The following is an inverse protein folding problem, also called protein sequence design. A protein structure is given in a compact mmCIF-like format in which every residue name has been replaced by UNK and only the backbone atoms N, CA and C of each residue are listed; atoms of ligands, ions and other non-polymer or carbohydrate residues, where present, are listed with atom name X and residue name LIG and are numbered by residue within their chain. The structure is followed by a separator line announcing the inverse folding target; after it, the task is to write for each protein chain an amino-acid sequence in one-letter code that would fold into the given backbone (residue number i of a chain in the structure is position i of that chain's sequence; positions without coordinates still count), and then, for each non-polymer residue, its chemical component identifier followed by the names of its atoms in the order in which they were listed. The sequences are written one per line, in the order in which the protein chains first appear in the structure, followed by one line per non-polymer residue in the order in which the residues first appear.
data_IF_975415045624
#
_entry.id   IF_975415045624
#
_cell.length_a   1.000
_cell.length_b   1.000
_cell.length_c   1.000
_cell.angle_alpha   90.00
_cell.angle_beta   90.00
_cell.angle_gamma   90.00
#
_symmetry.space_group_name_H-M   'P 1'
#
loop_
_entity.id
_entity.type
_entity.pdbx_description
1 polymer ?
#
# COMPACT_ATOMS: atom_id res chain seq x y z
N UNK A 1 7.22 4.93 -11.05
CA UNK A 1 7.51 6.58 -10.81
C UNK A 1 8.95 6.83 -11.12
N UNK A 2 9.80 6.04 -10.67
CA UNK A 2 11.20 6.30 -10.95
C UNK A 2 11.22 6.41 -12.53
N UNK A 3 11.14 5.63 -13.55
CA UNK A 3 11.39 5.64 -15.02
C UNK A 3 10.64 6.38 -15.42
N UNK A 4 9.93 7.51 -14.66
CA UNK A 4 8.94 8.09 -16.02
C UNK A 4 9.26 9.40 -14.86
N UNK A 5 9.76 9.57 -13.98
CA UNK A 5 9.77 11.11 -12.85
C UNK A 5 11.31 11.27 -12.83
N UNK A 6 11.75 10.17 -12.82
CA UNK A 6 13.61 10.29 -12.48
C UNK A 6 13.21 10.28 -10.79
N UNK A 7 12.44 9.71 -10.44
CA UNK A 7 12.24 9.66 -8.40
C UNK A 7 11.28 9.06 -8.23
N UNK A 8 11.63 8.00 -7.23
CA UNK A 8 10.10 7.11 -6.05
C UNK A 8 10.34 8.15 -5.10
N UNK A 9 10.74 9.03 -4.68
CA UNK A 9 10.44 9.81 -3.21
C UNK A 9 8.73 11.07 -3.97
N UNK A 10 7.81 10.13 -3.14
CA UNK A 10 6.66 10.88 -3.10
C UNK A 10 6.67 12.34 -2.69
N UNK A 11 6.78 12.42 -1.57
CA UNK A 11 7.39 13.81 -1.30
C UNK A 11 7.75 14.54 -2.09
N UNK A 12 8.46 14.12 -2.85
CA UNK A 12 9.35 14.98 -4.15
C UNK A 12 8.39 15.24 -5.51
N UNK A 13 7.80 14.11 -5.47
CA UNK A 13 6.44 13.93 -6.43
C UNK A 13 5.24 14.88 -6.14
N UNK A 14 5.13 15.12 -5.01
CA UNK A 14 4.11 16.00 -4.71
C UNK A 14 4.45 17.30 -4.78
N UNK A 15 5.50 17.60 -4.45
CA UNK A 15 6.18 19.33 -4.55
C UNK A 15 6.00 19.39 -5.78
N UNK A 16 6.44 18.83 -6.75
CA UNK A 16 6.70 19.13 -8.38
C UNK A 16 5.21 19.29 -8.32
N UNK A 17 4.01 18.65 -8.18
CA UNK A 17 2.49 18.71 -8.36
C UNK A 17 2.33 19.68 -8.27
N UNK A 18 2.07 20.42 -6.96
CA UNK A 18 2.36 21.79 -6.25
C UNK A 18 2.74 22.80 -6.86
N UNK A 19 4.21 22.76 -7.45
CA UNK A 19 4.65 23.34 -8.13
C UNK A 19 3.97 23.37 -9.86
N UNK A 20 2.78 22.71 -9.71
CA UNK A 20 2.36 22.85 -11.34
C UNK A 20 2.67 22.15 -12.36
N UNK A 21 3.66 21.02 -11.77
CA UNK A 21 4.02 19.46 -12.52
C UNK A 21 2.51 18.59 -13.27
N UNK A 22 2.13 19.11 -14.37
CA UNK A 22 0.89 18.06 -15.02
C UNK A 22 1.42 17.01 -14.92
N UNK A 23 2.46 16.78 -15.55
CA UNK A 23 3.53 15.65 -15.52
C UNK A 23 3.03 14.48 -14.57
N UNK A 24 4.07 15.05 -13.47
CA UNK A 24 4.21 14.41 -12.77
C UNK A 24 2.74 14.08 -11.38
N UNK A 25 2.15 14.92 -11.73
CA UNK A 25 0.35 14.53 -11.51
C UNK A 25 -0.15 13.59 -12.18
N UNK A 26 0.26 13.73 -13.58
CA UNK A 26 -0.57 12.48 -14.15
C UNK A 26 0.14 11.11 -14.27
N UNK A 27 1.43 11.00 -14.03
CA UNK A 27 1.76 9.73 -13.01
C UNK A 27 1.84 9.54 -11.96
N UNK A 28 1.88 10.09 -10.98
CA UNK A 28 1.11 10.19 -9.13
C UNK A 28 -0.56 8.90 -9.68
N UNK A 29 -1.29 10.02 -10.32
CA UNK A 29 -2.42 9.43 -10.24
C UNK A 29 -2.68 8.35 -11.04
N UNK A 30 -1.80 7.90 -12.24
CA UNK A 30 -2.16 6.71 -12.49
C UNK A 30 -1.54 5.75 -11.64
N UNK A 31 -0.58 5.65 -11.05
CA UNK A 31 -0.32 5.06 -10.11
C UNK A 31 -1.15 4.33 -9.18
N UNK A 32 -1.58 5.33 -8.78
CA UNK A 32 -3.12 5.25 -7.38
C UNK A 32 -4.11 4.47 -7.86
N UNK A 33 -4.57 4.52 -9.55
CA UNK A 33 -5.65 4.03 -10.73
C UNK A 33 -5.04 2.50 -10.82
N UNK A 34 -3.43 2.66 -10.85
CA UNK A 34 -3.18 0.82 -10.95
C UNK A 34 -3.09 0.42 -9.40
N UNK A 35 -3.08 0.93 -8.81
CA UNK A 35 -2.78 0.53 -7.43
C UNK A 35 -4.84 -0.21 -7.05
N UNK A 36 -5.62 0.93 -7.29
CA UNK A 36 -7.23 0.65 -7.22
C UNK A 36 -7.16 -0.42 -7.84
N UNK A 37 -6.96 -0.75 -8.96
CA UNK A 37 -7.24 -1.86 -10.49
C UNK A 37 -6.97 -2.75 -9.77
N UNK A 38 -5.50 -3.09 -9.06
CA UNK A 38 -5.24 -4.40 -8.35
C UNK A 38 -6.06 -4.73 -7.40
N UNK A 39 -6.64 -3.83 -6.42
CA UNK A 39 -7.31 -4.10 -5.26
C UNK A 39 -8.22 -4.81 -5.82
N UNK A 40 -8.72 -3.81 -7.00
CA UNK A 40 -10.38 -4.62 -7.70
C UNK A 40 -10.47 -5.92 -8.25
N UNK A 41 -9.56 -6.40 -8.42
CA UNK A 41 -9.00 -7.68 -9.59
C UNK A 41 -8.70 -8.72 -8.46
N UNK A 42 -8.44 -8.44 -7.26
CA UNK A 42 -8.33 -9.24 -5.75
C UNK A 42 -9.80 -9.14 -5.11
N UNK A 43 -10.42 -8.35 -5.11
CA UNK A 43 -11.68 -8.70 -4.82
C UNK A 43 -12.61 -9.37 -5.84
N UNK A 44 -12.64 -9.75 -6.82
CA UNK A 44 -12.54 -10.88 -7.87
C UNK A 44 -12.22 -12.05 -7.22
N UNK A 45 -10.85 -12.14 -6.70
CA UNK A 45 -10.54 -13.90 -6.62
C UNK A 45 -11.40 -14.21 -5.08
N UNK A 46 -11.74 -13.02 -4.25
CA UNK A 46 -12.39 -13.33 -3.31
C UNK A 46 -14.07 -13.38 -3.36
N UNK A 47 -14.34 -13.36 -5.15
CA UNK A 47 -15.99 -13.36 -5.06
C UNK A 47 -16.68 -12.29 -4.35
N UNK A 48 -16.52 -11.26 -4.39
CA UNK A 48 -16.38 -10.07 -3.96
C UNK A 48 -16.74 -10.39 -1.96
N UNK A 49 -16.30 -11.19 -1.44
CA UNK A 49 -16.74 -11.56 0.09
C UNK A 49 -14.96 -10.78 0.83
N UNK A 50 -15.01 -9.90 0.40
CA UNK A 50 -14.32 -8.94 1.32
C UNK A 50 -14.51 -8.24 2.61
N UNK A 51 -13.81 -8.53 3.10
CA UNK A 51 -14.60 -8.00 5.01
C UNK A 51 -13.54 -6.82 4.96
N UNK A 52 -12.38 -6.29 4.57
CA UNK A 52 -11.72 -5.04 4.65
C UNK A 52 -10.86 -5.24 3.97
N UNK A 53 -9.96 -3.67 3.41
CA UNK A 53 -8.79 -3.95 2.62
C UNK A 53 -7.90 -2.97 3.26
N UNK A 54 -6.71 -3.53 3.77
CA UNK A 54 -5.45 -2.60 4.54
C UNK A 54 -4.75 -2.26 3.09
N UNK A 55 -4.53 -0.63 3.85
CA UNK A 55 -3.55 0.02 3.23
C UNK A 55 -2.35 0.16 4.21
N UNK A 56 -0.94 -0.37 3.29
CA UNK A 56 0.13 0.08 4.59
C UNK A 56 1.27 0.45 3.85
N UNK A 57 2.82 0.10 3.97
CA UNK A 57 3.96 0.60 3.36
C UNK A 57 4.31 2.10 3.38
N UNK A 58 5.63 2.56 3.51
CA UNK A 58 6.15 3.72 3.26
C UNK A 58 4.89 5.04 2.56
N UNK A 59 4.55 4.80 1.39
CA UNK A 59 3.39 5.81 0.71
C UNK A 59 1.93 5.52 1.19
N UNK A 60 1.57 5.10 2.35
CA UNK A 60 0.53 5.01 2.78
C UNK A 60 0.66 6.51 3.79
N UNK A 61 1.77 6.79 4.00
CA UNK A 61 1.71 8.62 4.34
C UNK A 61 0.95 9.63 3.73
N UNK A 62 1.27 9.01 2.71
CA UNK A 62 0.59 10.30 1.94
C UNK A 62 -0.97 10.11 1.30
N UNK A 63 -1.57 11.14 2.47
CA UNK A 63 -3.26 10.97 2.21
C UNK A 63 -3.79 11.23 1.23
N UNK A 64 -3.29 12.05 0.08
CA UNK A 64 -3.54 11.93 -1.27
C UNK A 64 -3.31 11.40 -2.05
N UNK A 65 -2.41 10.07 -1.77
CA UNK A 65 -2.29 9.34 -2.30
C UNK A 65 -3.23 7.90 -2.09
N UNK A 66 -3.95 8.31 -0.70
CA UNK A 66 -4.61 7.05 0.13
C UNK A 66 -5.76 7.51 -0.52
N UNK A 67 -6.36 8.83 -0.43
CA UNK A 67 -7.22 9.25 -1.11
C UNK A 67 -7.71 8.96 -2.34
N UNK A 68 -6.90 9.20 -3.41
CA UNK A 68 -7.06 8.93 -5.01
C UNK A 68 -7.29 7.23 -5.22
N UNK A 69 -6.82 6.68 -4.10
CA UNK A 69 -7.26 5.06 -3.96
C UNK A 69 -8.66 4.74 -3.53
N UNK A 70 -8.60 5.50 -2.35
CA UNK A 70 -10.18 5.52 -1.74
C UNK A 70 -11.32 6.03 -2.93
N UNK A 71 -11.19 6.81 -3.35
CA UNK A 71 -12.36 6.88 -4.09
C UNK A 71 -12.86 5.69 -5.31
N UNK A 72 -11.66 4.93 -5.12
CA UNK A 72 -12.43 3.91 -6.36
C UNK A 72 -13.06 2.70 -5.51
N UNK A 73 -12.33 2.33 -4.57
CA UNK A 73 -12.58 1.07 -4.19
C UNK A 73 -13.57 0.94 -2.74
N UNK A 74 -13.78 2.09 -2.27
CA UNK A 74 -14.82 2.12 -0.81
C UNK A 74 -15.97 1.64 -1.31
N UNK A 75 -16.45 1.24 -2.70
CA UNK A 75 -17.75 0.19 -3.07
C UNK A 75 -16.92 -0.98 -1.77
N UNK A 76 -16.07 -1.70 -2.10
CA UNK A 76 -15.92 -2.86 -2.32
C UNK A 76 -16.19 -3.82 -0.49
N UNK A 77 -15.32 -2.95 0.26
CA UNK A 77 -14.87 -3.10 1.83
C UNK A 77 -15.01 -1.85 2.64
N UNK A 78 -14.82 -1.43 4.05
CA UNK A 78 -13.91 -0.80 4.81
C UNK A 78 -12.63 -1.07 4.56
N UNK A 79 -11.99 0.33 4.53
CA UNK A 79 -11.05 0.56 4.43
C UNK A 79 -9.63 0.99 5.69
N UNK A 80 -9.02 0.50 5.91
CA UNK A 80 -7.78 1.05 7.30
C UNK A 80 -6.79 0.94 6.69
N UNK A 81 -6.02 2.36 7.02
CA UNK A 81 -4.85 2.54 6.63
C UNK A 81 -4.13 2.42 7.99
N UNK A 82 -2.85 1.94 8.03
CA UNK A 82 -2.20 1.45 8.98
C UNK A 82 -0.58 1.79 7.83
N UNK A 83 -0.04 3.12 8.13
CA UNK A 83 0.86 3.62 7.42
C UNK A 83 2.51 2.75 8.08
N UNK A 84 3.20 3.08 7.56
CA UNK A 84 4.90 2.16 7.68
C UNK A 84 4.77 0.49 7.70
N UNK A 85 5.90 0.21 8.16
CA UNK A 85 6.28 -1.30 7.88
C UNK A 85 7.02 -1.30 9.06
N UNK A 86 6.04 -2.27 10.22
CA UNK A 86 6.97 -2.26 11.64
C UNK A 86 7.78 -3.80 11.29
N UNK A 87 8.34 -3.60 10.56
CA UNK A 87 9.13 -4.78 10.42
C UNK A 87 10.48 -5.71 11.78
N UNK A 88 10.97 -4.73 11.83
CA UNK A 88 11.66 -4.99 13.30
C UNK A 88 11.17 -5.69 14.31
N UNK A 89 9.77 -5.06 14.57
CA UNK A 89 9.03 -5.81 15.75
C UNK A 89 8.49 -6.89 15.11
N UNK A 90 8.05 -6.89 13.92
CA UNK A 90 7.25 -8.06 13.68
C UNK A 90 8.62 -9.37 13.44
N UNK A 91 9.78 -9.06 13.08
CA UNK A 91 10.81 -10.07 13.52
C UNK A 91 10.87 -10.67 14.80
N UNK A 92 11.01 -10.14 15.74
CA UNK A 92 10.91 -10.23 16.85
C UNK A 92 10.06 -10.79 17.33
N UNK A 93 8.43 -10.54 17.02
CA UNK A 93 7.43 -11.06 17.84
C UNK A 93 7.65 -12.75 17.15
N UNK A 94 7.67 -12.75 15.75
CA UNK A 94 8.10 -14.38 14.97
C UNK A 94 9.20 -15.25 15.81
N UNK A 95 9.76 -14.68 15.98
CA UNK A 95 10.99 -15.51 16.78
C UNK A 95 10.51 -15.44 18.42
N UNK A 96 9.67 -14.66 19.03
CA UNK A 96 9.25 -15.30 20.22
C UNK A 96 8.27 -16.26 20.25
N UNK A 97 7.51 -16.21 19.11
CA UNK A 97 6.55 -17.40 18.89
C UNK A 97 6.88 -18.68 18.58
N UNK A 98 8.15 -18.71 17.86
CA UNK A 98 9.01 -19.71 18.27
C UNK A 98 9.76 -20.18 19.37
N UNK A 99 10.06 -19.46 20.41
CA UNK A 99 10.71 -19.39 21.70
C UNK A 99 9.80 -19.96 22.83
N UNK A 100 8.32 -19.62 22.60
CA UNK A 100 7.48 -20.04 23.41
C UNK A 100 6.45 -20.76 23.52
N UNK A 101 6.85 -21.79 22.21
CA UNK A 101 5.70 -22.81 21.66
C UNK A 101 4.67 -22.83 21.34
N UNK A 102 4.37 -21.09 20.58
CA UNK A 102 3.10 -20.88 20.16
C UNK A 102 3.25 -21.31 18.54
N UNK A 103 4.53 -21.00 17.85
CA UNK A 103 4.36 -21.06 16.60
C UNK A 103 5.60 -22.34 16.26
N UNK A 104 5.87 -23.31 15.68
CA UNK A 104 6.86 -24.39 14.90
C UNK A 104 7.97 -23.78 14.05
N UNK A 105 9.13 -23.85 14.52
CA UNK A 105 10.01 -23.68 13.35
C UNK A 105 9.80 -23.94 12.02
N UNK A 106 9.94 -23.65 10.82
CA UNK A 106 10.24 -24.24 9.39
C UNK A 106 11.63 -24.67 9.32
N UNK A 107 11.90 -25.88 8.71
CA UNK A 107 13.26 -25.82 8.11
C UNK A 107 13.12 -25.58 6.68
N UNK A 108 14.10 -24.43 6.24
CA UNK A 108 14.04 -24.65 4.23
C UNK A 108 14.28 -25.08 3.72
N UNK A 109 13.54 -25.95 3.17
CA UNK A 109 14.30 -27.07 2.20
C UNK A 109 14.46 -25.94 0.36
#
# INVERSE_FOLDING_TARGET
MTALLGTNDVREVLKRINNGDKYAKLVFEAMAYRVAKEIGSMAAVLKGYVDAIGITGGIAYSEEFVTLIKDRINFIAPIYVYPGEEEMLALAQGALRVLNGEEKAKEYV
#
